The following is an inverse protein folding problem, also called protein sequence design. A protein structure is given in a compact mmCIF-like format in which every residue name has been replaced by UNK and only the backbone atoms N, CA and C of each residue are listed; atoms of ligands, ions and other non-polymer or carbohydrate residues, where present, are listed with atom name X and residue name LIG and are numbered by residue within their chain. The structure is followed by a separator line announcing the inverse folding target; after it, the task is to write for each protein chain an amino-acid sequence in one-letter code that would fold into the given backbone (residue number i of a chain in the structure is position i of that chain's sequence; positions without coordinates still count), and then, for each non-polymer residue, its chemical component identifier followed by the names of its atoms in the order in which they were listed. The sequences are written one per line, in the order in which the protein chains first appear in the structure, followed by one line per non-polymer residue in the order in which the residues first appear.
data_IF_056263723574
#
_entry.id   IF_056263723574
#
_cell.length_a   1.000
_cell.length_b   1.000
_cell.length_c   1.000
_cell.angle_alpha   90.00
_cell.angle_beta   90.00
_cell.angle_gamma   90.00
#
_symmetry.space_group_name_H-M   'P 1'
#
loop_
_entity.id
_entity.type
_entity.pdbx_description
1 polymer ?
#
# COMPACT_ATOMS: atom_id res chain seq x y z
N UNK A 1 2.17 -4.61 -11.89
CA UNK A 1 1.38 -3.96 -11.36
C UNK A 1 2.54 -3.97 -9.95
N UNK A 2 2.63 -2.68 -9.54
CA UNK A 2 3.18 -2.00 -8.86
C UNK A 2 2.38 -1.37 -7.46
N UNK A 3 2.34 -1.85 -6.34
CA UNK A 3 1.92 -2.01 -5.13
C UNK A 3 2.28 -1.56 -3.54
N UNK A 4 2.07 -0.60 -2.82
CA UNK A 4 2.59 0.30 -1.72
C UNK A 4 1.84 -0.22 -0.78
N UNK A 5 1.97 -1.48 -0.06
CA UNK A 5 1.71 -1.96 1.17
C UNK A 5 1.38 -1.32 2.55
N UNK A 6 0.72 -0.81 3.13
CA UNK A 6 0.81 0.26 4.56
C UNK A 6 -0.27 -0.68 5.39
N UNK A 7 0.92 -1.05 6.35
CA UNK A 7 0.51 -1.80 7.50
C UNK A 7 0.88 -3.36 7.34
N UNK A 8 1.86 -3.61 7.80
CA UNK A 8 2.55 -5.30 8.56
C UNK A 8 1.85 -5.58 9.56
N UNK A 9 0.53 -5.39 10.39
CA UNK A 9 -0.07 -5.96 11.00
C UNK A 9 -0.42 -7.69 10.90
N UNK A 10 -1.47 -7.96 11.35
CA UNK A 10 -2.07 -9.39 10.86
C UNK A 10 -2.38 -9.40 9.41
N UNK A 11 -3.57 -8.68 9.02
CA UNK A 11 -3.88 -9.25 7.89
C UNK A 11 -2.77 -8.51 6.49
N UNK A 12 -1.68 -7.45 6.69
CA UNK A 12 -0.53 -7.07 5.83
C UNK A 12 -0.10 -8.06 5.96
N UNK A 13 0.62 -9.00 6.81
CA UNK A 13 1.46 -10.02 7.02
C UNK A 13 0.71 -11.46 6.12
N UNK A 14 -0.53 -11.50 6.31
CA UNK A 14 -1.09 -12.80 5.41
C UNK A 14 -1.52 -12.16 4.24
N UNK A 15 -1.72 -10.87 3.68
CA UNK A 15 -1.31 -10.44 2.22
C UNK A 15 0.07 -10.49 2.03
N UNK A 16 1.12 -10.68 2.66
CA UNK A 16 2.41 -10.69 1.73
C UNK A 16 2.61 -12.55 1.55
N UNK A 17 2.12 -13.24 2.56
CA UNK A 17 2.13 -14.62 2.48
C UNK A 17 1.24 -14.92 1.40
N UNK A 18 -0.09 -14.64 0.63
CA UNK A 18 -0.51 -14.80 -0.41
C UNK A 18 -0.02 -14.51 -1.39
N UNK A 19 0.55 -13.10 -1.44
CA UNK A 19 1.32 -12.96 -2.68
C UNK A 19 2.46 -13.54 -3.12
N UNK A 20 2.89 -14.35 -1.93
CA UNK A 20 4.18 -15.18 -2.09
C UNK A 20 3.67 -16.59 -2.86
N UNK A 21 3.02 -17.10 -1.81
CA UNK A 21 2.68 -18.46 -2.46
C UNK A 21 2.04 -18.38 -3.61
N UNK A 22 1.34 -17.37 -4.45
CA UNK A 22 0.51 -17.42 -5.71
C UNK A 22 1.14 -16.69 -6.81
N UNK A 23 2.14 -16.36 -6.23
CA UNK A 23 2.68 -15.14 -7.48
C UNK A 23 2.89 -15.65 -8.95
N UNK A 24 3.03 -17.38 -9.12
CA UNK A 24 3.20 -17.70 -10.66
C UNK A 24 1.51 -18.07 -10.58
N UNK A 25 0.90 -18.19 -10.04
CA UNK A 25 -0.92 -17.88 -10.63
C UNK A 25 -1.30 -16.79 -10.69
N UNK A 26 -1.08 -15.41 -10.16
CA UNK A 26 -1.05 -14.24 -10.74
C UNK A 26 -0.83 -13.95 -11.39
N UNK A 27 0.77 -14.13 -11.82
CA UNK A 27 1.19 -14.11 -13.16
C UNK A 27 0.82 -14.85 -14.13
N UNK A 28 0.61 -15.73 -14.37
CA UNK A 28 -0.56 -16.65 -15.41
C UNK A 28 -1.53 -15.65 -15.40
N UNK A 29 -2.48 -15.93 -14.42
CA UNK A 29 -3.96 -15.26 -14.54
C UNK A 29 -3.98 -14.00 -15.39
N UNK A 30 -3.37 -13.16 -14.59
CA UNK A 30 -3.45 -11.56 -15.12
C UNK A 30 -2.65 -11.22 -16.17
N UNK A 31 -1.49 -12.12 -16.65
CA UNK A 31 -0.97 -11.61 -17.77
C UNK A 31 -0.02 -10.58 -16.98
N UNK A 32 0.29 -10.29 -15.47
CA UNK A 32 1.01 -9.32 -15.08
C UNK A 32 1.30 -9.85 -13.70
N UNK A 33 2.21 -9.25 -13.14
CA UNK A 33 3.20 -9.31 -11.76
C UNK A 33 2.53 -8.48 -11.21
N UNK A 34 2.28 -8.35 -9.80
CA UNK A 34 2.04 -8.01 -8.31
C UNK A 34 3.00 -7.84 -7.80
N UNK A 35 3.97 -7.09 -7.81
CA UNK A 35 5.09 -6.49 -7.42
C UNK A 35 5.39 -5.09 -5.78
N UNK A 36 4.97 -5.58 -4.67
CA UNK A 36 5.74 -5.00 -3.58
C UNK A 36 6.99 -4.00 -3.36
N UNK A 37 6.34 -2.70 -3.78
CA UNK A 37 7.81 -1.86 -4.24
C UNK A 37 7.73 -0.94 -2.87
N UNK A 38 6.95 -0.69 -2.08
CA UNK A 38 6.79 -0.01 -0.87
C UNK A 38 5.67 -1.32 0.68
N UNK A 39 6.27 -1.38 1.69
CA UNK A 39 6.19 -1.61 2.42
C UNK A 39 6.27 -0.73 4.03
N UNK A 40 5.04 -0.93 4.76
CA UNK A 40 5.13 -0.40 5.94
C UNK A 40 4.43 -0.63 6.95
N UNK A 41 4.63 -0.53 8.19
CA UNK A 41 4.62 -1.05 9.58
C UNK A 41 4.19 0.45 10.41
N UNK A 42 3.82 0.55 11.44
CA UNK A 42 3.87 1.50 12.36
C UNK A 42 4.91 2.59 12.76
N UNK A 43 6.10 2.20 12.65
CA UNK A 43 7.35 2.70 12.85
C UNK A 43 8.14 2.98 11.65
N UNK A 44 7.96 2.13 10.54
CA UNK A 44 8.99 2.00 9.59
C UNK A 44 8.03 2.11 8.12
N UNK A 45 8.89 2.39 6.98
CA UNK A 45 8.61 2.50 5.73
C UNK A 45 9.34 2.13 4.84
N UNK A 46 9.67 0.83 4.36
CA UNK A 46 10.56 0.52 3.59
C UNK A 46 10.21 0.24 2.01
N UNK A 47 10.98 0.82 1.13
CA UNK A 47 10.94 1.04 -0.44
C UNK A 47 12.33 0.16 -1.21
N UNK A 48 11.96 -0.76 -2.58
CA UNK A 48 12.37 -0.86 -3.21
C UNK A 48 11.80 -0.81 -4.82
N UNK A 49 12.98 -0.05 -5.68
CA UNK A 49 12.42 -0.20 -7.10
C UNK A 49 12.61 -1.58 -7.67
N UNK A 50 13.19 -2.16 -7.14
CA UNK A 50 13.27 -3.63 -8.01
C UNK A 50 12.43 -4.54 -7.43
N UNK A 51 11.34 -3.93 -6.23
CA UNK A 51 10.43 -4.83 -6.06
C UNK A 51 10.93 -5.33 -4.06
N UNK A 52 10.22 -5.53 -3.71
CA UNK A 52 10.30 -6.21 -2.03
C UNK A 52 9.93 -7.48 -2.14
N UNK A 53 10.61 -8.64 -2.20
CA UNK A 53 10.66 -10.04 -1.80
C UNK A 53 9.39 -10.32 -0.71
N UNK A 54 8.59 -11.00 -0.94
CA UNK A 54 7.19 -10.76 0.54
C UNK A 54 7.52 -11.24 1.63
N UNK A 55 8.41 -12.90 1.00
CA UNK A 55 9.12 -14.05 1.61
C UNK A 55 10.35 -13.44 2.82
N UNK A 56 11.05 -12.66 2.35
CA UNK A 56 12.70 -11.72 3.08
C UNK A 56 11.56 -10.55 3.86
N UNK A 57 10.63 -9.77 3.51
CA UNK A 57 9.80 -8.84 4.38
C UNK A 57 9.61 -9.68 5.69
N UNK A 58 8.72 -10.81 5.08
CA UNK A 58 7.90 -11.26 6.15
C UNK A 58 8.76 -11.82 7.29
N UNK A 59 9.67 -12.74 7.16
CA UNK A 59 11.00 -13.49 7.93
C UNK A 59 11.43 -12.36 8.89
N UNK A 60 11.93 -11.12 8.52
CA UNK A 60 12.76 -10.16 9.33
C UNK A 60 11.77 -9.36 9.89
N UNK A 61 10.35 -9.06 9.61
CA UNK A 61 9.50 -8.54 10.38
C UNK A 61 8.80 -9.51 11.36
N UNK A 62 8.95 -10.84 11.19
CA UNK A 62 8.62 -11.68 12.76
C UNK A 62 9.44 -11.84 13.22
N UNK A 63 10.52 -12.22 12.76
CA UNK A 63 11.96 -11.54 13.97
C UNK A 63 12.03 -10.35 14.84
N UNK A 64 11.21 -8.99 13.87
CA UNK A 64 11.14 -8.32 15.19
C UNK A 64 12.82 -7.40 14.65
N UNK A 65 13.03 -7.08 13.74
CA UNK A 65 14.78 -6.52 12.65
C UNK A 65 14.37 -6.48 11.62
N UNK A 66 13.14 -5.58 11.23
CA UNK A 66 12.94 -5.19 9.62
C UNK A 66 14.27 -4.77 8.79
N UNK A 67 14.96 -3.83 9.72
CA UNK A 67 16.42 -3.59 8.60
C UNK A 67 16.87 -4.52 8.15
N UNK A 68 17.08 -5.58 8.88
CA UNK A 68 17.55 -6.60 8.08
C UNK A 68 17.42 -7.59 7.01
N UNK A 69 16.17 -6.95 6.75
CA UNK A 69 15.49 -7.42 4.61
C UNK A 69 16.41 -6.22 4.04
N UNK A 70 17.23 -4.93 4.37
CA UNK A 70 18.04 -4.81 3.55
C UNK A 70 17.27 -3.69 2.59
N UNK A 71 15.81 -3.34 2.50
CA UNK A 71 15.62 -2.43 2.12
C UNK A 71 15.52 -0.96 2.23
N UNK A 72 15.76 -0.35 1.54
CA UNK A 72 15.73 1.57 2.07
C UNK A 72 14.74 2.22 2.65
N UNK A 73 15.02 2.28 3.98
CA UNK A 73 13.71 3.38 4.93
C UNK A 73 13.83 4.73 4.20
N UNK A 74 12.38 5.06 3.86
CA UNK A 74 12.02 6.36 3.24
C UNK A 74 11.19 7.06 4.15
N UNK A 75 10.79 8.72 3.87
CA UNK A 75 9.95 9.07 4.99
C UNK A 75 8.42 8.96 4.15
N UNK A 76 7.56 8.97 4.71
CA UNK A 76 6.24 8.68 4.71
C UNK A 76 5.99 9.58 3.53
N UNK A 77 6.17 11.03 3.76
CA UNK A 77 5.53 11.78 2.70
C UNK A 77 6.40 11.81 1.25
N UNK A 78 7.34 10.90 1.50
CA UNK A 78 8.58 10.81 -0.11
C UNK A 78 7.40 9.25 -0.58
N UNK A 79 6.63 8.82 0.15
CA UNK A 79 5.99 7.82 -0.83
C UNK A 79 5.44 7.87 -2.32
N UNK A 80 4.57 9.02 -2.15
CA UNK A 80 3.93 9.58 -3.50
C UNK A 80 5.05 10.28 -4.41
N UNK A 81 6.07 9.88 -4.25
CA UNK A 81 7.02 10.61 -5.13
C UNK A 81 7.58 9.13 -6.01
N UNK A 82 7.05 8.09 -5.46
CA UNK A 82 7.86 6.67 -5.43
C UNK A 82 6.74 5.72 -7.04
N UNK A 83 7.59 5.34 -8.01
CA UNK A 83 6.66 4.68 -8.87
C UNK A 83 5.99 3.38 -8.04
N UNK A 84 4.49 3.74 -7.58
CA UNK A 84 3.68 2.61 -7.91
C UNK A 84 2.18 3.16 -8.34
N UNK A 85 1.63 1.31 -8.43
CA UNK A 85 0.26 1.88 -8.87
C UNK A 85 -1.14 1.84 -8.28
N UNK A 86 -0.78 1.14 -7.02
CA UNK A 86 -2.05 1.42 -6.45
C UNK A 86 -1.73 1.44 -4.97
N UNK A 87 -2.01 2.22 -3.56
CA UNK A 87 -2.08 2.07 -2.26
C UNK A 87 -2.98 0.59 -1.70
N UNK A 88 -2.34 0.15 -0.91
CA UNK A 88 -2.73 -1.20 -0.28
C UNK A 88 -2.83 -0.65 1.43
N UNK A 89 -4.35 0.35 1.94
CA UNK A 89 -4.45 0.27 2.82
C UNK A 89 -4.76 -0.91 4.05
N UNK A 90 -4.28 -1.78 4.77
CA UNK A 90 -4.09 -2.42 5.76
C UNK A 90 -4.26 -1.93 7.70
N UNK A 91 -4.08 -0.80 7.54
CA UNK A 91 -3.53 0.45 8.78
C UNK A 91 -4.45 0.17 9.54
N UNK A 92 -3.93 -0.22 11.54
CA UNK A 92 -5.60 -0.16 12.00
C UNK A 92 -5.92 1.14 11.75
N UNK A 93 -7.58 0.91 12.18
CA UNK A 93 -8.67 1.95 12.05
C UNK A 93 -8.04 2.98 12.91
N UNK A 94 -8.31 4.80 12.47
CA UNK A 94 -8.37 5.45 13.62
C UNK A 94 -10.01 5.60 14.02
N UNK A 95 -10.38 6.60 15.07
CA UNK A 95 -11.48 6.62 15.83
C UNK A 95 -12.16 7.60 14.86
N UNK A 96 -11.48 8.54 14.23
CA UNK A 96 -12.21 9.99 13.13
C UNK A 96 -12.10 9.33 12.11
N UNK A 97 -11.13 8.75 11.49
CA UNK A 97 -11.06 8.10 9.91
C UNK A 97 -10.45 9.14 9.21
N UNK A 98 -9.73 10.19 9.75
CA UNK A 98 -9.09 11.49 9.06
C UNK A 98 -7.56 11.22 8.59
N UNK A 99 -6.75 10.08 9.22
CA UNK A 99 -6.29 9.41 8.88
C UNK A 99 -5.84 8.64 7.31
N UNK A 100 -7.14 8.00 7.05
CA UNK A 100 -7.45 7.18 6.01
C UNK A 100 -7.70 8.01 4.88
N UNK A 101 -8.82 9.08 5.12
CA UNK A 101 -9.10 10.41 3.89
C UNK A 101 -8.04 10.78 3.57
N UNK A 102 -7.15 11.25 4.53
CA UNK A 102 -6.30 12.60 3.92
C UNK A 102 -5.28 11.53 3.23
N UNK A 103 -4.69 10.13 3.51
CA UNK A 103 -3.74 9.08 2.54
C UNK A 103 -4.13 8.98 1.19
N UNK A 104 -6.03 8.09 1.30
CA UNK A 104 -6.78 8.58 -0.07
C UNK A 104 -6.31 9.72 -1.20
N UNK A 105 -7.09 10.54 -0.28
CA UNK A 105 -6.46 12.12 -0.96
C UNK A 105 -4.96 12.22 -1.49
N UNK A 106 -4.30 11.90 -0.94
CA UNK A 106 -3.37 11.83 -1.34
C UNK A 106 -2.60 10.68 -2.13
N UNK A 107 -3.19 9.94 -2.32
CA UNK A 107 -2.68 8.72 -3.29
C UNK A 107 -3.66 8.97 -4.51
N UNK A 108 -5.01 9.74 -4.70
CA UNK A 108 -5.73 10.00 -5.91
C UNK A 108 -5.18 11.19 -6.78
N UNK A 109 -4.57 12.49 -5.75
CA UNK A 109 -3.55 13.39 -6.41
C UNK A 109 -2.58 13.01 -6.75
N UNK A 110 -1.41 11.51 -6.25
CA UNK A 110 -0.68 11.02 -7.31
C UNK A 110 -0.58 10.15 -8.04
N UNK A 111 -2.13 10.25 -8.66
CA UNK A 111 -2.99 9.06 -9.83
C UNK A 111 -2.18 7.99 -9.31
N UNK A 112 -2.84 7.48 -7.67
CA UNK A 112 -2.76 5.85 -7.60
C UNK A 112 -4.05 5.71 -6.91
N UNK A 113 -4.41 4.47 -7.32
CA UNK A 113 -5.53 3.60 -7.12
C UNK A 113 -5.29 3.05 -5.12
N UNK A 114 -6.45 3.18 -4.62
CA UNK A 114 -6.60 2.65 -3.55
C UNK A 114 -7.68 1.31 -3.17
N UNK A 115 -7.07 0.40 -2.43
CA UNK A 115 -7.44 -0.88 -1.94
C UNK A 115 -7.12 -0.92 -0.82
N UNK A 116 -8.48 -1.30 0.13
CA UNK A 116 -8.38 -0.70 1.33
C UNK A 116 -8.91 -2.01 2.79
N UNK A 117 -8.68 -1.86 3.66
CA UNK A 117 -9.25 -3.18 4.62
C UNK A 117 -9.80 -1.98 5.91
N UNK A 118 -9.14 -0.92 5.82
CA UNK A 118 -9.50 0.23 6.82
C UNK A 118 -10.78 1.08 6.77
N UNK A 119 -11.63 0.57 8.02
CA UNK A 119 -13.22 1.00 7.25
C UNK A 119 -13.44 2.73 7.75
N UNK A 120 -12.61 2.95 8.67
CA UNK A 120 -13.07 3.86 9.55
C UNK A 120 -13.06 5.45 8.65
N UNK A 121 -12.17 5.74 7.96
CA UNK A 121 -11.99 6.64 6.66
C UNK A 121 -13.38 6.38 5.87
N UNK A 122 -13.99 5.43 5.38
CA UNK A 122 -15.01 5.23 4.60
C UNK A 122 -16.19 5.29 5.22
N UNK A 123 -16.31 4.88 6.51
CA UNK A 123 -17.48 5.45 7.10
C UNK A 123 -17.80 6.66 7.76
N UNK A 124 -16.33 7.53 7.99
CA UNK A 124 -16.69 8.66 8.29
C UNK A 124 -17.05 9.60 7.35
N UNK A 125 -15.77 9.24 5.99
CA UNK A 125 -15.82 10.58 4.89
C UNK A 125 -16.04 9.95 3.56
N UNK A 126 -16.73 9.23 3.40
CA UNK A 126 -17.42 8.47 2.05
C UNK A 126 -17.39 9.38 1.27
N UNK A 127 -18.47 10.60 1.21
CA UNK A 127 -18.44 11.85 -0.12
C UNK A 127 -17.16 12.26 -0.48
N UNK A 128 -16.56 12.84 0.41
CA UNK A 128 -14.95 13.35 0.94
C UNK A 128 -14.04 11.97 -0.39
N UNK A 129 -14.09 10.63 -0.14
CA UNK A 129 -13.08 9.88 -0.28
C UNK A 129 -13.53 9.77 -2.15
N UNK A 130 -14.94 9.70 -2.24
CA UNK A 130 -15.29 9.11 -3.83
C UNK A 130 -15.19 10.63 -4.29
N UNK A 131 -15.62 11.90 -4.07
CA UNK A 131 -15.39 13.11 -4.47
C UNK A 131 -13.32 13.12 -4.90
N UNK A 132 -13.07 12.75 -3.90
CA UNK A 132 -11.09 12.70 -4.66
C UNK A 132 -10.94 11.76 -5.23
N UNK A 133 -11.55 10.83 -5.06
CA UNK A 133 -11.27 9.67 -6.53
C UNK A 133 -11.98 9.85 -7.94
N UNK A 134 -12.75 11.03 -7.75
CA UNK A 134 -13.79 11.36 -9.32
C UNK A 134 -12.95 12.41 -9.84
N UNK A 135 -12.76 13.29 -9.43
CA UNK A 135 -12.03 14.86 -9.42
C UNK A 135 -10.52 14.67 -10.35
N UNK A 136 -9.75 13.69 -10.11
CA UNK A 136 -8.78 12.94 -11.27
C UNK A 136 -8.94 12.74 -12.11
N UNK A 137 -10.35 11.60 -12.54
CA UNK A 137 -10.53 11.12 -13.55
C UNK A 137 -11.12 12.01 -14.36
N UNK A 138 -11.84 13.55 -14.09
CA UNK A 138 -12.01 14.19 -15.01
C UNK A 138 -10.65 15.12 -15.88
N UNK A 139 -9.69 15.50 -14.75
CA UNK A 139 -8.41 16.24 -15.09
C UNK A 139 -7.87 15.18 -16.63
N UNK A 140 -7.84 13.97 -16.12
CA UNK A 140 -6.93 13.16 -17.16
C UNK A 140 -7.96 12.45 -18.56
N UNK A 141 -8.92 13.48 -18.63
CA UNK A 141 -10.09 12.95 -19.51
C UNK A 141 -10.03 14.43 -20.60
N UNK A 142 -9.41 15.40 -20.23
CA UNK A 142 -8.98 16.53 -20.71
C UNK A 142 -7.80 16.73 -22.29
#
# INVERSE_FOLDING_TARGET
MKVALLGLGQVGKEVLRILADNRAYYAQKLNRSIEVVAAADFHHMLHSPDGIDPQRLLYYKEKGDIWGSGYTEIDRESLFERDFDVLVDLMPATSDGLRARDLYASAFRASRDVVTACKSGLANFWVDIMRSATSVREEDSL
#
